data_IF_041466542349
#
_entry.id   IF_041466542349
#
_cell.length_a   1.000
_cell.length_b   1.000
_cell.length_c   1.000
_cell.angle_alpha   90.00
_cell.angle_beta   90.00
_cell.angle_gamma   90.00
#
_symmetry.space_group_name_H-M   'P 1'
#
loop_
_entity.id
_entity.type
_entity.pdbx_description
1 polymer ?
#
# COMPACT_ATOMS: atom_id res chain seq x y z
N UNK A 1 -23.42 10.75 14.31
CA UNK A 1 -23.68 10.68 12.90
C UNK A 1 -23.10 9.25 11.75
N UNK A 2 -23.80 8.60 11.56
CA UNK A 2 -22.98 7.11 10.81
C UNK A 2 -22.12 8.23 9.65
N UNK A 3 -20.92 7.61 9.11
CA UNK A 3 -19.98 7.65 8.37
C UNK A 3 -21.40 7.88 6.70
N UNK A 4 -20.75 8.85 6.33
CA UNK A 4 -21.71 8.90 4.83
C UNK A 4 -20.91 7.48 3.62
N UNK A 5 -22.38 7.09 3.53
CA UNK A 5 -21.88 5.81 2.33
C UNK A 5 -21.32 6.47 1.07
N UNK A 6 -20.61 5.40 -0.13
CA UNK A 6 -19.76 6.23 -0.83
C UNK A 6 -20.42 6.98 -1.59
N UNK A 7 -21.81 6.41 -1.99
CA UNK A 7 -23.20 7.09 -2.70
C UNK A 7 -23.25 8.26 -2.18
N UNK A 8 -23.46 8.32 -1.19
CA UNK A 8 -23.85 9.98 -0.80
C UNK A 8 -23.08 10.81 -0.85
N UNK A 9 -21.35 10.44 -0.82
CA UNK A 9 -20.20 10.92 -1.18
C UNK A 9 -20.19 11.64 -2.25
N UNK A 10 -20.50 10.47 -3.11
CA UNK A 10 -20.70 11.46 -4.80
C UNK A 10 -21.70 11.76 -5.47
N UNK A 11 -22.85 11.81 -4.50
CA UNK A 11 -24.23 12.28 -4.96
C UNK A 11 -23.91 14.33 -4.39
N UNK A 12 -23.39 14.16 -3.29
CA UNK A 12 -22.63 15.09 -2.99
C UNK A 12 -21.75 16.34 -3.46
N UNK A 13 -20.81 15.38 -4.31
CA UNK A 13 -19.65 15.68 -4.99
C UNK A 13 -20.61 16.38 -6.06
N UNK A 14 -21.46 15.47 -6.99
CA UNK A 14 -21.85 15.78 -8.35
C UNK A 14 -23.07 17.34 -8.06
N UNK A 15 -23.12 17.43 -6.77
CA UNK A 15 -24.58 19.07 -6.52
C UNK A 15 -23.10 20.09 -6.43
N UNK A 16 -21.92 20.11 -6.40
CA UNK A 16 -21.00 21.07 -6.95
C UNK A 16 -21.06 21.97 -7.64
N UNK A 17 -20.64 22.82 -8.09
CA UNK A 17 -20.68 23.34 -9.67
C UNK A 17 -18.76 22.64 -10.24
N UNK A 18 -18.94 22.96 -11.47
CA UNK A 18 -17.67 22.31 -12.11
C UNK A 18 -16.69 22.57 -11.33
N UNK A 19 -16.19 24.13 -11.32
CA UNK A 19 -15.11 24.58 -10.42
C UNK A 19 -14.91 24.10 -9.15
N UNK A 20 -15.51 23.64 -8.47
CA UNK A 20 -15.68 23.34 -6.90
C UNK A 20 -15.36 21.86 -7.05
N UNK A 21 -16.19 20.79 -8.16
CA UNK A 21 -15.66 19.84 -8.41
C UNK A 21 -13.94 19.57 -8.62
N UNK A 22 -13.70 20.29 -9.94
CA UNK A 22 -12.17 20.19 -9.99
C UNK A 22 -11.40 20.47 -8.53
N UNK A 23 -11.81 21.73 -7.89
CA UNK A 23 -10.77 21.97 -6.57
C UNK A 23 -10.77 21.22 -5.99
N UNK A 24 -11.89 20.38 -5.26
CA UNK A 24 -12.06 18.73 -4.87
C UNK A 24 -11.75 17.53 -5.19
N UNK A 25 -11.13 16.91 -6.39
CA UNK A 25 -10.44 16.59 -6.88
C UNK A 25 -8.71 16.71 -6.57
N UNK A 26 -8.06 18.20 -7.01
CA UNK A 26 -7.32 18.49 -6.46
C UNK A 26 -6.78 18.42 -5.29
N UNK A 27 -7.52 18.60 -4.17
CA UNK A 27 -7.75 18.90 -2.67
C UNK A 27 -7.32 17.12 -2.57
N UNK A 28 -8.29 15.98 -3.18
CA UNK A 28 -8.07 14.78 -2.48
C UNK A 28 -6.97 14.36 -3.10
N UNK A 29 -6.76 14.54 -4.35
CA UNK A 29 -5.46 14.03 -4.98
C UNK A 29 -4.14 14.28 -4.02
N UNK A 30 -4.18 15.63 -3.37
CA UNK A 30 -3.00 16.26 -2.59
C UNK A 30 -2.25 15.02 -1.12
N UNK A 31 -3.84 15.09 -0.58
CA UNK A 31 -4.47 14.30 0.90
C UNK A 31 -3.70 13.02 0.49
N UNK A 32 -4.16 12.12 -0.72
CA UNK A 32 -3.96 10.90 -0.84
C UNK A 32 -2.21 10.68 -1.09
N UNK A 33 -2.15 11.49 -1.66
CA UNK A 33 -0.16 11.21 -1.94
C UNK A 33 0.59 11.95 -0.49
N UNK A 34 0.04 12.86 -0.06
CA UNK A 34 0.74 13.24 1.10
C UNK A 34 0.55 12.01 2.80
N UNK A 35 -0.81 10.75 2.15
CA UNK A 35 -1.15 10.19 3.46
C UNK A 35 0.18 8.70 2.72
N UNK A 36 0.15 8.43 1.28
CA UNK A 36 1.11 7.57 0.88
C UNK A 36 2.42 7.71 1.60
N UNK A 37 3.01 9.11 1.20
CA UNK A 37 4.12 9.23 1.68
C UNK A 37 4.33 9.80 3.23
N UNK A 38 3.38 9.49 3.88
CA UNK A 38 3.53 9.50 5.52
C UNK A 38 3.47 8.10 5.64
N UNK A 39 2.93 7.34 4.98
CA UNK A 39 2.94 5.51 5.26
C UNK A 39 4.29 5.10 4.80
N UNK A 40 5.24 5.53 3.66
CA UNK A 40 6.20 5.31 3.27
C UNK A 40 7.24 5.89 4.41
N UNK A 41 7.23 7.38 5.04
CA UNK A 41 7.91 7.55 6.00
C UNK A 41 7.87 6.66 7.31
N UNK A 42 6.76 6.00 7.44
CA UNK A 42 6.43 5.19 8.65
C UNK A 42 7.38 3.68 8.45
N UNK A 43 6.80 3.25 7.51
CA UNK A 43 7.70 2.43 7.22
C UNK A 43 9.52 2.69 6.97
N UNK A 44 9.81 3.57 6.64
CA UNK A 44 11.36 3.98 6.83
C UNK A 44 11.48 3.92 8.04
N UNK A 45 10.89 4.92 9.41
CA UNK A 45 11.31 4.79 10.27
C UNK A 45 11.43 3.36 11.07
N UNK A 46 10.22 2.51 10.97
CA UNK A 46 10.16 1.13 11.44
C UNK A 46 11.17 0.03 11.10
N UNK A 47 11.86 0.71 9.41
CA UNK A 47 13.00 -0.22 8.96
C UNK A 47 14.41 0.14 9.80
N UNK A 48 14.71 0.97 9.90
CA UNK A 48 15.57 2.32 10.46
C UNK A 48 15.47 1.77 12.37
N UNK A 49 14.03 1.82 12.68
CA UNK A 49 14.52 1.35 14.08
C UNK A 49 14.94 -0.48 14.73
N UNK A 50 14.09 -1.52 13.42
CA UNK A 50 14.65 -2.53 13.46
C UNK A 50 15.99 -2.74 13.17
N UNK A 51 16.99 -2.19 12.03
CA UNK A 51 18.14 -1.91 11.53
C UNK A 51 19.21 -1.64 13.38
N UNK A 52 18.43 -0.04 14.00
CA UNK A 52 19.22 0.04 14.88
C UNK A 52 18.68 -1.23 16.38
N UNK A 53 18.11 -1.73 16.46
CA UNK A 53 17.57 -2.74 17.31
C UNK A 53 17.97 -3.97 17.15
N UNK A 54 19.10 -4.31 15.98
CA UNK A 54 20.12 -5.90 15.72
C UNK A 54 18.97 -6.42 15.34
N UNK A 55 17.47 -6.68 14.79
CA UNK A 55 16.48 -7.24 14.60
C UNK A 55 17.00 -7.39 13.33
N UNK A 56 17.89 -6.84 12.64
CA UNK A 56 18.29 -7.23 11.29
C UNK A 56 19.38 -8.52 11.07
N UNK A 57 19.31 -9.62 10.42
CA UNK A 57 20.56 -10.61 10.59
C UNK A 57 21.20 -10.18 9.62
N UNK A 58 22.90 -10.08 9.20
CA UNK A 58 23.59 -10.03 8.79
C UNK A 58 23.52 -11.57 7.88
N UNK A 59 22.73 -11.08 6.49
CA UNK A 59 22.98 -12.57 5.57
C UNK A 59 24.14 -11.95 4.49
N UNK A 60 24.71 -13.08 4.17
CA UNK A 60 25.71 -12.95 2.83
C UNK A 60 24.63 -12.79 1.37
N UNK A 61 25.30 -12.38 0.24
CA UNK A 61 25.19 -12.22 -0.86
C UNK A 61 24.76 -13.62 -1.68
N UNK A 62 25.60 -14.44 -0.96
CA UNK A 62 25.26 -15.89 -1.02
C UNK A 62 23.77 -16.35 -0.39
N UNK A 63 23.55 -15.78 0.71
CA UNK A 63 22.33 -16.32 1.33
C UNK A 63 21.51 -15.89 0.86
N UNK A 64 21.09 -14.27 0.41
CA UNK A 64 19.88 -13.83 -0.48
C UNK A 64 19.67 -14.03 -1.57
N UNK A 65 20.77 -14.97 -2.69
CA UNK A 65 20.39 -15.66 -3.59
C UNK A 65 19.63 -17.05 -3.53
N UNK A 66 20.11 -17.20 -2.21
CA UNK A 66 19.52 -18.81 -1.59
C UNK A 66 18.33 -19.04 -1.23
N UNK A 67 18.06 -18.28 -0.79
CA UNK A 67 16.42 -17.46 -0.19
C UNK A 67 15.16 -17.41 -1.49
N UNK A 68 15.87 -16.45 -2.69
CA UNK A 68 15.35 -16.24 -3.79
C UNK A 68 14.96 -17.69 -4.52
N UNK A 69 15.64 -18.54 -4.75
CA UNK A 69 15.57 -19.56 -5.03
C UNK A 69 14.54 -20.35 -4.50
N UNK A 70 14.26 -20.42 -3.31
CA UNK A 70 13.47 -21.11 -2.45
C UNK A 70 11.92 -20.74 -2.26
N UNK A 71 11.85 -19.65 -2.39
CA UNK A 71 10.52 -18.87 -2.54
C UNK A 71 10.04 -19.19 -4.08
N UNK A 72 10.54 -19.19 -4.96
CA UNK A 72 10.20 -19.38 -6.66
C UNK A 72 10.11 -20.57 -6.60
N UNK A 73 10.74 -21.54 -6.03
CA UNK A 73 9.95 -22.84 -6.25
C UNK A 73 9.06 -23.97 -5.68
N UNK A 74 8.12 -22.94 -4.59
CA UNK A 74 7.16 -23.52 -3.88
C UNK A 74 6.31 -22.79 -4.13
N UNK A 75 5.69 -22.97 -5.99
CA UNK A 75 4.41 -22.93 -6.22
C UNK A 75 3.81 -24.51 -5.70
N UNK A 76 3.09 -24.86 -4.90
CA UNK A 76 1.64 -26.09 -5.08
C UNK A 76 1.09 -25.89 -5.85
N UNK A 77 1.10 -27.19 -6.40
CA UNK A 77 0.40 -27.14 -7.77
C UNK A 77 -0.88 -26.58 -7.71
N UNK A 78 -1.42 -26.24 -9.06
CA UNK A 78 -3.22 -25.82 -9.31
C UNK A 78 -3.32 -27.42 -9.91
N UNK A 79 -3.94 -28.12 -9.05
CA UNK A 79 -4.14 -29.41 -9.61
C UNK A 79 -5.75 -29.10 -9.87
N UNK A 80 -5.76 -27.82 -11.08
CA UNK A 80 -7.23 -27.71 -11.98
C UNK A 80 -8.19 -29.22 -12.52
N UNK A 81 -8.71 -30.18 -12.19
CA UNK A 81 -10.14 -30.47 -13.08
C UNK A 81 -9.64 -32.21 -13.48
N UNK A 82 -10.31 -32.97 -12.30
CA UNK A 82 -10.82 -34.26 -13.06
C UNK A 82 -12.10 -34.32 -13.56
N UNK A 83 -11.55 -34.54 -14.63
CA UNK A 83 -13.11 -35.01 -15.23
C UNK A 83 -13.37 -36.08 -15.70
#
# INVERSE_FOLDING_TARGET
MPPANFHQVLELAESLSESEQDFLIEILQKRLSEKRRKEIAESIVEAHAEYKQGKTQPVTVDDLMADKETRFSKKPGFSGVDT
#
